data_IF_336686275562
#
_entry.id   IF_336686275562
#
_cell.length_a   1.000
_cell.length_b   1.000
_cell.length_c   1.000
_cell.angle_alpha   90.00
_cell.angle_beta   90.00
_cell.angle_gamma   90.00
#
_symmetry.space_group_name_H-M   'P 1'
#
loop_
_entity.id
_entity.type
_entity.pdbx_description
1 polymer ?
#
# COMPACT_ATOMS: atom_id res chain seq x y z
N UNK A 1 10.11 -25.72 38.54
CA UNK A 1 9.47 -25.45 37.14
C UNK A 1 8.41 -24.82 37.35
N UNK A 2 7.45 -23.99 36.96
CA UNK A 2 6.31 -24.05 37.01
C UNK A 2 5.14 -24.29 35.93
N UNK A 3 4.01 -25.34 36.15
CA UNK A 3 2.97 -26.18 35.43
C UNK A 3 3.03 -25.20 33.83
N UNK A 4 2.81 -23.84 34.19
CA UNK A 4 3.15 -23.12 32.72
C UNK A 4 4.51 -23.03 31.85
N UNK A 5 5.25 -22.80 32.48
CA UNK A 5 6.92 -23.35 32.28
C UNK A 5 6.93 -24.23 31.19
N UNK A 6 6.37 -25.84 31.71
CA UNK A 6 6.26 -26.87 31.01
C UNK A 6 5.69 -26.69 30.09
N UNK A 7 4.34 -26.48 30.10
CA UNK A 7 3.45 -26.00 28.84
C UNK A 7 4.12 -25.76 27.69
N UNK A 8 4.66 -24.87 28.32
CA UNK A 8 5.20 -23.80 27.08
C UNK A 8 6.61 -24.60 26.10
N UNK A 9 7.00 -25.24 27.25
CA UNK A 9 8.35 -26.09 26.99
C UNK A 9 7.98 -26.71 25.87
N UNK A 10 6.76 -27.98 26.74
CA UNK A 10 6.53 -28.64 25.41
C UNK A 10 5.45 -28.57 24.63
N UNK A 11 4.90 -27.24 24.15
CA UNK A 11 4.31 -26.59 23.32
C UNK A 11 5.86 -26.30 22.23
N UNK A 12 6.78 -25.50 22.42
CA UNK A 12 7.86 -25.46 21.69
C UNK A 12 8.93 -26.48 21.08
N UNK A 13 8.53 -27.73 21.79
CA UNK A 13 9.40 -28.81 21.15
C UNK A 13 8.19 -29.65 20.63
N UNK A 14 6.47 -29.70 20.37
CA UNK A 14 6.05 -29.74 19.66
C UNK A 14 5.78 -29.35 18.30
N UNK A 15 6.39 -27.80 18.38
CA UNK A 15 6.61 -26.84 17.01
C UNK A 15 7.74 -27.43 16.80
N UNK A 16 8.77 -27.52 17.39
CA UNK A 16 10.19 -27.83 16.88
C UNK A 16 10.33 -29.67 16.03
N UNK A 17 9.08 -30.59 16.36
CA UNK A 17 9.28 -31.95 15.95
C UNK A 17 8.17 -31.86 14.74
N UNK A 18 7.32 -30.86 14.20
CA UNK A 18 6.77 -30.30 12.94
C UNK A 18 7.66 -29.29 12.23
N UNK A 19 8.76 -28.43 12.96
CA UNK A 19 9.19 -27.80 11.99
C UNK A 19 9.82 -27.67 10.76
N UNK A 20 9.41 -29.23 10.40
CA UNK A 20 9.51 -29.46 8.53
C UNK A 20 8.32 -29.60 8.04
N UNK A 21 6.87 -28.94 8.25
CA UNK A 21 5.86 -28.47 7.66
C UNK A 21 5.96 -27.46 7.57
N UNK A 22 4.71 -26.74 6.45
CA UNK A 22 4.35 -25.41 6.28
C UNK A 22 4.09 -24.78 7.49
N UNK A 23 3.21 -25.27 7.92
CA UNK A 23 3.03 -24.82 9.19
C UNK A 23 3.11 -24.90 10.48
N UNK A 24 4.34 -25.42 10.75
CA UNK A 24 5.51 -25.61 11.80
C UNK A 24 6.48 -24.28 11.67
N UNK A 25 6.49 -24.09 9.98
CA UNK A 25 7.25 -22.90 9.84
C UNK A 25 6.87 -21.32 10.30
N UNK A 26 5.82 -21.71 9.55
CA UNK A 26 4.93 -20.27 10.25
C UNK A 26 4.68 -20.41 11.43
N UNK A 27 4.08 -21.10 12.36
CA UNK A 27 4.14 -20.94 13.84
C UNK A 27 5.34 -20.47 14.20
N UNK A 28 6.58 -21.06 13.98
CA UNK A 28 7.49 -20.68 14.73
C UNK A 28 8.10 -19.02 14.19
N UNK A 29 7.92 -18.67 13.01
CA UNK A 29 7.81 -17.47 12.45
C UNK A 29 7.28 -16.48 13.36
N UNK A 30 5.81 -16.96 13.82
CA UNK A 30 5.14 -15.98 14.27
C UNK A 30 5.12 -16.34 15.48
N UNK A 31 5.67 -17.34 16.28
CA UNK A 31 6.44 -17.30 17.88
C UNK A 31 7.27 -16.35 17.91
N UNK A 32 8.08 -16.16 17.12
CA UNK A 32 9.04 -15.02 17.50
C UNK A 32 8.49 -13.78 17.83
N UNK A 33 7.79 -13.11 17.18
CA UNK A 33 7.12 -12.25 17.32
C UNK A 33 6.78 -11.99 18.42
N UNK A 34 6.49 -10.64 19.38
CA UNK A 34 5.93 -10.20 20.47
C UNK A 34 4.38 -10.08 19.89
N UNK A 35 4.06 -10.47 21.23
CA UNK A 35 2.20 -10.61 21.38
C UNK A 35 1.71 -8.57 20.70
N UNK A 36 2.68 -7.92 21.07
CA UNK A 36 2.51 -6.39 21.16
C UNK A 36 2.88 -5.80 19.51
N UNK A 37 3.87 -6.54 18.86
CA UNK A 37 4.39 -6.74 17.56
C UNK A 37 3.19 -7.46 16.82
N UNK A 38 2.43 -8.28 17.46
CA UNK A 38 1.52 -8.96 16.11
C UNK A 38 0.11 -8.40 16.56
N UNK A 39 -0.30 -7.78 17.74
CA UNK A 39 -1.43 -6.90 17.81
C UNK A 39 -1.60 -5.43 17.08
N UNK A 40 -0.11 -4.77 17.08
CA UNK A 40 0.18 -3.44 16.01
C UNK A 40 -0.12 -3.96 15.08
N UNK A 41 0.63 -4.97 14.28
CA UNK A 41 0.54 -5.26 13.01
C UNK A 41 -1.60 -6.21 12.42
N UNK A 42 -2.13 -6.30 13.41
CA UNK A 42 -3.13 -6.86 13.32
C UNK A 42 -4.23 -5.62 13.14
N UNK A 43 -3.82 -4.54 13.28
CA UNK A 43 -4.43 -3.44 13.54
C UNK A 43 -4.72 -2.62 11.91
N UNK A 44 -3.94 -3.12 11.38
CA UNK A 44 -3.73 -3.03 9.94
C UNK A 44 -4.19 -3.82 9.19
N UNK A 45 -3.99 -5.02 9.50
CA UNK A 45 -4.78 -6.28 9.23
C UNK A 45 -5.79 -6.26 9.00
N UNK A 46 -6.86 -5.98 9.87
CA UNK A 46 -8.16 -5.51 9.72
C UNK A 46 -8.62 -4.51 8.99
N UNK A 47 -7.94 -3.75 9.10
CA UNK A 47 -8.38 -2.76 7.62
C UNK A 47 -8.10 -3.50 6.40
N UNK A 48 -6.96 -4.38 6.31
CA UNK A 48 -6.53 -4.84 4.77
C UNK A 48 -7.45 -6.03 4.33
N UNK A 49 -8.29 -6.54 5.69
CA UNK A 49 -8.59 -7.59 5.30
C UNK A 49 -10.49 -8.07 6.58
N UNK A 50 -10.93 -7.38 6.15
CA UNK A 50 -12.39 -7.11 6.59
C UNK A 50 -13.60 -8.13 7.19
N UNK A 51 -13.18 -9.28 6.19
CA UNK A 51 -13.27 -10.91 6.60
C UNK A 51 -13.57 -11.16 7.76
N UNK A 52 -14.56 -11.35 8.73
CA UNK A 52 -14.37 -12.59 10.02
C UNK A 52 -15.27 -13.85 10.07
N UNK A 53 -15.96 -14.11 8.80
CA UNK A 53 -16.68 -15.12 9.22
C UNK A 53 -15.66 -16.19 8.11
N UNK A 54 -16.18 -17.40 8.11
CA UNK A 54 -15.33 -18.49 7.54
C UNK A 54 -16.19 -18.21 5.88
N UNK A 55 -15.99 -19.26 4.74
CA UNK A 55 -16.29 -18.65 3.33
C UNK A 55 -15.74 -20.23 3.11
N UNK A 56 -16.70 -20.70 2.18
CA UNK A 56 -16.43 -21.92 1.45
C UNK A 56 -15.18 -21.68 0.53
N UNK A 57 -13.91 -22.80 1.16
CA UNK A 57 -12.46 -22.97 0.65
C UNK A 57 -12.45 -23.27 -1.12
N UNK A 58 -13.09 -23.59 -1.78
CA UNK A 58 -12.85 -24.12 -3.43
C UNK A 58 -14.24 -23.63 -3.99
N UNK A 59 -13.90 -22.40 -4.47
CA UNK A 59 -14.09 -21.77 -5.70
C UNK A 59 -13.60 -22.52 -6.97
N UNK A 60 -14.08 -22.49 -8.41
CA UNK A 60 -13.66 -23.11 -9.25
C UNK A 60 -12.38 -21.73 -10.23
N UNK A 61 -12.67 -20.41 -9.31
CA UNK A 61 -11.56 -19.18 -9.82
C UNK A 61 -10.83 -18.87 -8.82
N UNK A 62 -10.78 -19.78 -7.77
CA UNK A 62 -9.30 -19.65 -6.98
C UNK A 62 -7.81 -19.97 -7.33
N UNK A 63 -6.87 -19.46 -7.80
CA UNK A 63 -5.36 -20.28 -8.24
C UNK A 63 -5.08 -21.01 -7.10
N UNK A 64 -4.14 -21.48 -7.49
CA UNK A 64 -3.35 -21.88 -6.64
C UNK A 64 -2.26 -20.92 -6.30
N UNK A 65 -1.54 -21.43 -5.48
CA UNK A 65 -0.22 -20.32 -5.08
C UNK A 65 0.42 -19.81 -6.34
N UNK A 66 0.61 -18.55 -6.25
CA UNK A 66 1.02 -18.16 -7.58
C UNK A 66 2.89 -18.53 -7.78
N UNK A 67 2.51 -18.73 -9.15
CA UNK A 67 4.29 -19.25 -9.31
C UNK A 67 4.80 -17.89 -9.82
N UNK A 68 6.22 -17.82 -9.56
CA UNK A 68 6.92 -16.72 -9.78
C UNK A 68 7.25 -16.27 -11.62
N UNK A 69 6.30 -16.68 -12.06
CA UNK A 69 6.13 -16.57 -13.67
C UNK A 69 4.70 -15.76 -13.59
N UNK A 70 3.64 -15.75 -12.60
CA UNK A 70 2.68 -14.69 -12.73
C UNK A 70 2.67 -13.63 -12.53
N UNK A 71 2.05 -12.82 -13.37
CA UNK A 71 2.24 -11.16 -12.43
C UNK A 71 2.04 -11.01 -11.35
N UNK A 72 3.04 -10.58 -10.51
CA UNK A 72 2.94 -10.35 -8.87
C UNK A 72 3.54 -11.59 -8.23
N UNK A 73 3.83 -12.65 -8.90
CA UNK A 73 4.32 -13.92 -8.11
C UNK A 73 5.23 -13.70 -7.29
N UNK A 74 6.16 -12.92 -7.65
CA UNK A 74 7.48 -12.13 -6.88
C UNK A 74 6.86 -11.81 -5.65
N UNK A 75 5.76 -11.07 -5.50
CA UNK A 75 5.41 -10.07 -3.91
C UNK A 75 5.14 -11.79 -2.98
N UNK A 76 4.85 -13.24 -3.75
CA UNK A 76 4.11 -13.98 -2.74
C UNK A 76 5.47 -14.87 -2.16
N UNK A 77 6.79 -14.63 -3.12
CA UNK A 77 8.00 -15.35 -2.93
C UNK A 77 8.49 -15.74 -1.35
N UNK A 78 8.36 -14.22 -0.65
CA UNK A 78 9.02 -14.77 0.69
C UNK A 78 8.21 -14.99 1.62
N UNK A 79 6.93 -15.84 1.36
CA UNK A 79 5.98 -16.68 2.12
C UNK A 79 5.78 -17.59 1.61
N UNK A 80 6.30 -17.77 0.62
CA UNK A 80 6.82 -19.48 -0.17
C UNK A 80 7.16 -20.63 0.88
N UNK A 81 8.11 -20.34 1.72
CA UNK A 81 8.71 -20.99 2.76
C UNK A 81 7.29 -21.51 4.03
N UNK A 82 6.46 -20.94 4.28
CA UNK A 82 5.08 -20.75 5.48
C UNK A 82 3.82 -20.84 4.78
N UNK A 83 3.52 -21.22 3.57
CA UNK A 83 2.21 -21.92 2.94
C UNK A 83 2.48 -22.88 2.01
N UNK A 84 1.84 -24.18 2.07
CA UNK A 84 1.85 -24.86 1.27
C UNK A 84 1.54 -24.17 -0.61
N UNK A 85 2.60 -25.09 -1.36
CA UNK A 85 2.03 -24.66 -3.02
C UNK A 85 0.27 -25.17 -3.23
N UNK A 86 0.00 -25.88 -2.17
CA UNK A 86 -0.99 -26.67 -2.53
C UNK A 86 -2.68 -25.68 -1.99
N UNK A 87 -2.09 -24.67 -1.40
CA UNK A 87 -2.81 -23.60 -0.70
C UNK A 87 -3.34 -22.73 -2.10
N UNK A 88 -4.72 -22.28 -2.19
CA UNK A 88 -5.46 -21.45 -3.11
C UNK A 88 -5.56 -20.65 -2.33
N UNK A 89 -5.36 -19.50 -3.11
CA UNK A 89 -5.91 -17.91 -2.86
C UNK A 89 -6.67 -17.22 -4.21
N UNK A 90 -7.28 -16.31 -4.53
CA UNK A 90 -8.43 -15.74 -4.93
C UNK A 90 -7.35 -14.13 -4.93
N UNK A 91 -6.96 -13.72 -6.72
CA UNK A 91 -6.15 -12.60 -6.09
C UNK A 91 -6.34 -11.75 -7.41
N UNK A 92 -6.59 -10.25 -7.76
CA UNK A 92 -6.25 -10.04 -8.57
C UNK A 92 -5.72 -8.76 -8.78
N UNK A 93 -4.55 -8.49 -9.19
CA UNK A 93 -3.35 -7.03 -9.49
C UNK A 93 -4.12 -6.36 -10.46
N UNK A 94 -5.17 -6.22 -10.86
CA UNK A 94 -5.91 -5.41 -12.37
C UNK A 94 -6.27 -4.54 -11.22
N UNK A 95 -5.89 -2.77 -11.43
CA UNK A 95 -6.58 -2.05 -10.82
C UNK A 95 -8.10 -2.05 -10.70
N UNK A 96 -9.27 -1.33 -9.99
CA UNK A 96 -10.46 -1.05 -10.12
C UNK A 96 -11.38 -2.27 -10.04
N UNK A 97 -10.50 -3.45 -10.38
CA UNK A 97 -11.43 -4.90 -10.07
C UNK A 97 -12.47 -4.77 -8.85
N UNK A 98 -13.54 -5.32 -8.89
CA UNK A 98 -14.40 -5.76 -8.38
C UNK A 98 -14.09 -7.40 -7.46
N UNK A 99 -14.23 -7.28 -6.04
CA UNK A 99 -14.23 -9.07 -5.61
C UNK A 99 -15.71 -9.61 -6.45
N UNK A 100 -15.42 -11.06 -7.21
CA UNK A 100 -16.71 -11.30 -7.24
C UNK A 100 -17.46 -12.06 -5.70
N UNK A 101 -17.56 -13.27 -5.99
CA UNK A 101 -18.36 -13.95 -5.04
C UNK A 101 -17.32 -14.47 -3.77
N UNK A 102 -15.80 -14.42 -4.09
CA UNK A 102 -14.95 -14.82 -3.46
C UNK A 102 -14.40 -13.90 -2.72
N UNK A 103 -14.08 -13.88 -1.70
CA UNK A 103 -12.41 -13.21 -0.91
C UNK A 103 -11.68 -13.17 -1.69
N UNK A 104 -11.25 -11.76 -2.46
CA UNK A 104 -10.05 -11.73 -3.25
C UNK A 104 -9.21 -10.63 -2.76
N UNK A 105 -7.70 -11.17 -2.90
CA UNK A 105 -6.81 -10.00 -2.69
C UNK A 105 -6.51 -8.70 -3.90
N UNK A 106 -6.33 -7.91 -3.77
CA UNK A 106 -6.75 -6.59 -4.22
C UNK A 106 -5.95 -5.71 -4.26
N UNK A 107 -5.27 -4.70 -5.26
CA UNK A 107 -4.78 -3.93 -5.29
C UNK A 107 -4.92 -2.70 -4.82
N UNK A 108 -6.18 -2.44 -5.15
CA UNK A 108 -7.17 -1.31 -4.34
C UNK A 108 -8.61 -1.35 -4.30
N UNK A 109 -9.32 -1.07 -3.62
CA UNK A 109 -10.79 -0.90 -3.79
C UNK A 109 -11.45 0.15 -3.22
N UNK A 110 -12.48 0.46 -3.25
CA UNK A 110 -13.62 2.21 -3.25
C UNK A 110 -13.34 1.94 -1.63
N UNK A 111 -13.46 3.06 -1.30
CA UNK A 111 -13.87 3.75 -0.38
C UNK A 111 -15.23 3.99 0.39
N UNK A 112 -15.59 4.29 -0.61
CA UNK A 112 -17.13 4.43 0.16
C UNK A 112 -17.80 3.20 -0.61
N UNK A 113 -17.77 1.98 -0.47
CA UNK A 113 -18.33 0.86 -0.85
C UNK A 113 -17.42 -0.30 0.21
N UNK A 114 -18.05 -0.59 1.28
CA UNK A 114 -17.92 -1.86 2.00
C UNK A 114 -18.26 -2.96 1.87
N UNK A 115 -16.85 -3.32 1.15
CA UNK A 115 -16.98 -5.16 0.54
C UNK A 115 -15.99 -5.52 1.60
N UNK A 116 -16.39 -6.68 2.19
CA UNK A 116 -15.65 -7.27 2.70
C UNK A 116 -15.18 -8.32 2.29
N UNK A 117 -15.29 -8.81 0.91
CA UNK A 117 -14.77 -9.79 0.26
C UNK A 117 -13.42 -9.25 -0.42
N UNK A 118 -12.96 -7.67 -0.42
CA UNK A 118 -12.29 -6.92 -1.07
C UNK A 118 -10.75 -6.79 -0.13
N UNK A 119 -9.82 -7.52 -0.14
CA UNK A 119 -8.85 -7.45 0.70
C UNK A 119 -7.45 -6.59 0.19
N UNK A 120 -7.23 -5.87 0.81
CA UNK A 120 -6.45 -5.12 0.32
C UNK A 120 -4.67 -6.14 0.43
N UNK A 121 -3.86 -5.96 -0.73
CA UNK A 121 -2.57 -6.36 -0.30
C UNK A 121 -1.60 -5.50 -1.09
N UNK A 122 -0.61 -6.00 -0.85
CA UNK A 122 0.47 -5.07 -1.52
C UNK A 122 1.25 -5.77 -2.52
N UNK A 123 0.87 -5.36 -4.06
CA UNK A 123 1.05 -6.17 -5.17
C UNK A 123 2.30 -5.20 -5.68
N UNK A 124 3.44 -5.46 -6.12
CA UNK A 124 4.56 -4.49 -7.19
C UNK A 124 4.96 -3.93 -6.38
N UNK A 125 5.06 -3.61 -4.69
CA UNK A 125 6.13 -3.18 -4.15
C UNK A 125 7.49 -2.40 -4.41
N UNK A 126 8.14 -3.29 -5.57
CA UNK A 126 9.68 -3.01 -5.52
C UNK A 126 9.09 -2.25 -6.62
N UNK A 127 8.46 -2.29 -7.70
CA UNK A 127 8.40 -1.40 -8.92
C UNK A 127 7.55 0.14 -9.09
N UNK A 128 6.27 -0.55 -8.20
CA UNK A 128 5.91 0.88 -7.33
C UNK A 128 6.12 2.13 -6.48
N UNK A 129 7.21 1.70 -5.77
CA UNK A 129 6.87 2.47 -3.84
C UNK A 129 8.72 1.97 -4.05
N UNK A 130 9.50 2.72 -4.23
CA UNK A 130 10.98 3.26 -4.58
C UNK A 130 11.32 3.77 -3.08
N UNK A 131 12.20 3.90 -2.29
CA UNK A 131 12.14 4.64 -1.09
C UNK A 131 12.91 5.76 -1.79
N UNK A 132 12.13 6.99 -1.54
CA UNK A 132 12.92 8.51 -2.16
C UNK A 132 13.77 8.67 -1.28
N UNK A 133 14.49 9.70 -1.62
CA UNK A 133 15.99 10.73 -0.94
C UNK A 133 15.06 12.02 -1.60
N UNK A 134 14.39 13.02 -0.48
CA UNK A 134 14.74 14.22 -1.19
C UNK A 134 15.16 15.13 -0.20
N UNK A 135 16.31 15.68 -1.01
CA UNK A 135 17.43 16.87 -0.27
C UNK A 135 17.07 18.20 -0.18
N UNK A 136 16.12 18.21 -0.88
CA UNK A 136 15.43 20.17 -1.17
C UNK A 136 14.81 20.30 -0.23
N UNK A 137 14.81 21.55 0.63
CA UNK A 137 13.57 21.83 1.52
C UNK A 137 12.93 22.32 0.48
N UNK A 138 11.57 22.34 0.86
CA UNK A 138 10.19 23.25 0.32
C UNK A 138 10.52 24.42 -0.51
N UNK A 139 11.06 25.14 0.73
CA UNK A 139 11.57 26.95 0.02
C UNK A 139 12.58 26.83 -0.69
N UNK A 140 13.19 26.14 -1.05
CA UNK A 140 14.63 25.71 -2.24
C UNK A 140 13.93 24.65 -3.56
N UNK A 141 13.02 24.60 -3.53
CA UNK A 141 12.34 24.15 -4.78
C UNK A 141 11.62 24.93 -5.56
N UNK A 142 11.46 25.10 -7.16
CA UNK A 142 10.77 25.53 -8.01
C UNK A 142 9.34 25.73 -7.56
N UNK A 143 9.04 27.23 -7.29
CA UNK A 143 7.29 27.04 -7.04
C UNK A 143 6.44 26.45 -8.31
N UNK A 144 6.09 25.44 -8.81
CA UNK A 144 5.55 25.39 -9.76
C UNK A 144 4.86 24.00 -9.12
N UNK A 145 4.01 23.61 -10.09
CA UNK A 145 3.26 22.31 -10.09
C UNK A 145 3.46 21.46 -10.77
N UNK A 146 3.82 19.98 -10.61
CA UNK A 146 4.29 18.99 -11.41
C UNK A 146 3.28 17.88 -11.06
N UNK A 147 2.92 17.23 -12.43
CA UNK A 147 2.13 16.12 -12.42
C UNK A 147 2.20 14.65 -12.43
N UNK A 148 2.31 13.78 -11.06
CA UNK A 148 2.64 12.96 -11.18
C UNK A 148 1.37 12.15 -12.06
N UNK A 149 2.30 11.79 -12.91
CA UNK A 149 1.31 10.48 -14.14
C UNK A 149 1.87 8.81 -13.63
N UNK A 150 1.04 8.23 -12.77
CA UNK A 150 1.16 6.85 -12.25
C UNK A 150 0.77 6.08 -13.74
N UNK A 151 1.63 6.10 -14.89
CA UNK A 151 1.12 5.68 -15.92
C UNK A 151 1.03 3.74 -16.27
N UNK A 152 -0.08 3.39 -16.57
CA UNK A 152 0.23 1.90 -16.67
C UNK A 152 1.68 1.69 -17.18
N UNK A 153 1.96 0.96 -15.71
CA UNK A 153 3.53 -0.16 -16.30
C UNK A 153 2.74 -1.60 -16.85
N UNK A 154 2.17 -0.75 -18.22
CA UNK A 154 1.73 -1.87 -19.05
C UNK A 154 3.27 -2.41 -20.10
N UNK A 155 3.24 -3.54 -20.21
CA UNK A 155 4.65 -3.91 -20.91
C UNK A 155 5.29 -3.60 -22.39
N UNK A 156 4.88 -2.13 -22.49
CA UNK A 156 5.55 -1.17 -23.94
C UNK A 156 6.33 -0.09 -22.97
N UNK A 157 7.36 -0.25 -23.26
CA UNK A 157 8.36 0.12 -22.76
C UNK A 157 8.28 1.76 -23.77
N UNK A 158 7.24 1.87 -25.00
CA UNK A 158 7.31 3.32 -25.63
C UNK A 158 6.18 3.99 -24.97
N UNK A 159 5.56 4.05 -23.67
CA UNK A 159 4.70 4.79 -23.14
C UNK A 159 5.11 5.42 -21.79
N UNK A 160 6.40 4.77 -21.20
CA UNK A 160 6.96 5.11 -19.98
C UNK A 160 7.18 6.81 -19.97
N UNK A 161 7.02 7.52 -21.51
CA UNK A 161 8.20 8.56 -21.57
C UNK A 161 7.11 10.01 -20.99
N UNK A 162 5.95 9.76 -20.25
CA UNK A 162 4.98 10.80 -20.06
C UNK A 162 4.94 11.04 -18.87
N UNK A 163 5.75 10.11 -17.98
CA UNK A 163 6.08 11.59 -16.85
C UNK A 163 6.60 12.34 -16.19
N UNK A 164 5.56 13.61 -15.96
CA UNK A 164 6.12 15.27 -15.92
C UNK A 164 4.99 15.64 -16.56
N UNK A 165 3.98 16.36 -16.22
CA UNK A 165 3.41 17.85 -16.92
C UNK A 165 4.17 18.56 -16.36
N UNK A 166 4.72 19.98 -16.53
CA UNK A 166 4.62 21.09 -15.77
C UNK A 166 3.75 21.74 -16.42
N UNK A 167 3.36 22.67 -15.23
CA UNK A 167 2.03 23.69 -15.07
C UNK A 167 2.52 25.12 -14.57
N UNK A 168 2.93 26.20 -15.14
CA UNK A 168 3.51 27.36 -14.91
C UNK A 168 2.49 28.18 -14.71
N UNK A 169 2.56 28.07 -13.30
CA UNK A 169 1.43 28.99 -12.88
C UNK A 169 1.62 30.44 -12.66
N UNK A 170 2.90 30.74 -13.28
CA UNK A 170 2.86 32.68 -13.92
C UNK A 170 1.84 33.01 -14.72
N UNK A 171 1.96 32.59 -15.62
CA UNK A 171 1.56 33.26 -16.56
C UNK A 171 -0.19 33.28 -16.50
N UNK A 172 -0.86 34.97 -16.49
CA UNK A 172 -2.06 34.82 -16.15
C UNK A 172 -3.11 34.85 -17.51
N UNK A 173 -2.39 34.03 -18.49
CA UNK A 173 -3.13 33.52 -19.51
C UNK A 173 -3.22 32.70 -19.76
N UNK A 174 -4.61 31.62 -19.53
CA UNK A 174 -5.11 30.61 -19.75
C UNK A 174 -4.08 29.52 -19.34
N UNK A 175 -4.28 28.08 -18.39
CA UNK A 175 -3.54 27.37 -18.03
C UNK A 175 -3.20 26.79 -18.60
N UNK A 176 -2.25 26.63 -19.62
CA UNK A 176 -1.95 25.43 -20.49
C UNK A 176 -0.66 24.26 -19.68
N UNK A 177 -1.08 23.47 -19.64
CA UNK A 177 -0.15 21.79 -18.98
C UNK A 177 1.03 22.09 -20.04
N UNK A 178 2.22 22.91 -19.83
CA UNK A 178 3.35 22.58 -20.38
C UNK A 178 3.85 21.20 -20.53
N UNK A 179 4.15 20.88 -21.46
CA UNK A 179 5.23 19.50 -21.99
C UNK A 179 6.57 20.20 -21.58
N UNK A 180 7.43 19.52 -21.19
CA UNK A 180 9.06 20.00 -20.75
C UNK A 180 9.36 19.79 -22.30
N UNK A 181 10.05 20.23 -22.87
CA UNK A 181 11.05 20.22 -23.71
C UNK A 181 12.00 18.79 -24.10
N UNK A 182 12.31 18.05 -22.87
CA UNK A 182 12.83 16.51 -22.62
C UNK A 182 11.62 16.40 -21.71
N UNK A 183 11.59 14.78 -21.96
CA UNK A 183 10.69 14.11 -21.24
C UNK A 183 11.36 13.94 -19.58
N UNK A 184 10.30 14.14 -18.86
CA UNK A 184 10.78 14.31 -17.47
C UNK A 184 11.02 12.86 -16.77
N UNK A 185 12.19 12.29 -17.26
CA UNK A 185 13.04 10.98 -17.17
C UNK A 185 12.64 9.74 -15.68
N UNK A 186 12.18 10.85 -14.65
CA UNK A 186 12.21 10.27 -13.52
C UNK A 186 11.67 11.05 -11.92
N UNK A 187 10.86 10.42 -11.36
CA UNK A 187 10.45 11.35 -9.93
C UNK A 187 11.26 11.96 -8.83
N UNK A 188 12.51 11.56 -9.30
CA UNK A 188 13.60 12.75 -9.22
C UNK A 188 13.74 14.40 -9.74
N UNK A 189 13.56 14.12 -10.66
CA UNK A 189 13.19 15.31 -11.27
C UNK A 189 11.57 16.12 -11.13
N UNK A 190 10.34 14.98 -10.60
CA UNK A 190 9.59 15.82 -9.83
C UNK A 190 9.32 16.70 -9.13
N UNK A 191 10.91 16.20 -7.90
CA UNK A 191 11.13 16.73 -5.99
C UNK A 191 11.78 17.99 -6.69
N UNK A 192 11.74 18.54 -7.43
CA UNK A 192 12.69 19.60 -7.87
C UNK A 192 11.90 20.91 -7.83
N UNK A 193 10.33 20.18 -7.64
CA UNK A 193 8.98 21.11 -7.78
C UNK A 193 8.17 21.33 -6.16
N UNK A 194 8.15 22.72 -5.63
CA UNK A 194 7.19 22.65 -4.41
C UNK A 194 5.86 21.51 -4.52
N UNK A 195 4.93 21.58 -5.37
CA UNK A 195 3.42 21.19 -5.72
C UNK A 195 4.04 20.03 -6.51
N UNK A 196 3.05 18.97 -6.05
CA UNK A 196 3.52 17.76 -6.80
C UNK A 196 1.45 17.18 -6.65
N UNK A 197 0.97 17.61 -8.20
CA UNK A 197 -0.03 17.10 -7.93
C UNK A 197 -0.17 15.28 -8.41
N UNK A 198 -1.24 14.53 -7.84
CA UNK A 198 -1.10 13.19 -7.53
C UNK A 198 -2.81 13.08 -8.11
N UNK A 199 -2.82 12.41 -9.49
CA UNK A 199 -4.02 12.03 -9.96
C UNK A 199 -4.64 10.74 -9.55
N UNK A 200 -5.02 9.84 -8.81
CA UNK A 200 -5.51 8.52 -8.86
C UNK A 200 -6.59 8.32 -9.82
N UNK A 201 -6.00 7.70 -10.79
CA UNK A 201 -7.22 7.50 -11.74
C UNK A 201 -7.53 5.74 -11.31
N UNK A 202 -9.32 5.62 -11.48
CA UNK A 202 -9.39 3.95 -11.51
C UNK A 202 -8.90 3.13 -11.84
N UNK A 203 -8.12 3.33 -12.83
CA UNK A 203 -7.11 2.45 -13.70
C UNK A 203 -5.94 1.90 -13.37
N UNK A 204 -5.31 2.89 -12.30
CA UNK A 204 -4.03 2.98 -12.13
C UNK A 204 -4.06 3.40 -10.68
N UNK A 205 -3.66 2.20 -9.94
CA UNK A 205 -3.66 2.30 -8.50
C UNK A 205 -2.52 2.99 -7.92
N UNK A 206 -1.60 3.72 -8.74
CA UNK A 206 -0.52 4.54 -7.92
C UNK A 206 -1.24 4.91 -6.29
N UNK A 207 -0.21 4.99 -5.53
CA UNK A 207 -0.19 5.95 -4.38
C UNK A 207 0.57 7.32 -4.04
N UNK A 208 0.15 7.77 -3.34
CA UNK A 208 0.90 9.19 -2.90
C UNK A 208 2.32 8.82 -2.29
N UNK A 209 2.15 7.75 -1.90
CA UNK A 209 3.53 7.18 -0.60
C UNK A 209 4.67 8.31 -0.91
N UNK A 210 5.11 7.95 -2.87
CA UNK A 210 6.47 8.75 -2.23
C UNK A 210 6.24 9.84 -2.32
N UNK A 211 5.51 10.95 -2.94
CA UNK A 211 5.55 12.11 -2.73
C UNK A 211 5.12 12.51 -1.32
N UNK A 212 4.37 11.64 -0.10
CA UNK A 212 4.25 11.96 1.21
C UNK A 212 5.81 11.59 1.71
N UNK A 213 6.50 11.18 1.10
CA UNK A 213 7.95 10.87 1.83
C UNK A 213 8.39 11.95 1.16
N UNK A 214 8.20 12.41 0.51
CA UNK A 214 9.10 14.05 0.14
C UNK A 214 8.75 15.06 0.62
N UNK A 215 9.78 16.20 0.63
CA UNK A 215 10.08 17.75 1.03
C UNK A 215 8.79 18.55 -0.30
N UNK A 216 8.06 17.70 -1.20
CA UNK A 216 7.40 18.66 -2.03
C UNK A 216 5.89 18.55 -1.36
N UNK A 217 4.77 19.19 -1.76
CA UNK A 217 3.26 19.67 -1.00
C UNK A 217 2.71 18.69 -1.77
N UNK A 218 2.16 17.81 -1.55
CA UNK A 218 1.05 16.73 -2.16
C UNK A 218 -0.33 17.14 -2.28
N UNK A 219 -0.77 17.78 -3.65
CA UNK A 219 -1.83 18.67 -4.08
C UNK A 219 -2.98 17.28 -4.75
N UNK A 220 -4.35 16.42 -4.24
CA UNK A 220 -4.68 15.79 -5.39
C UNK A 220 -6.43 15.92 -4.35
N UNK A 221 -7.15 15.95 -5.80
CA UNK A 221 -8.67 15.57 -5.26
C UNK A 221 -8.46 14.45 -4.21
N UNK A 222 -10.06 14.55 -3.31
CA UNK A 222 -10.31 13.71 -2.43
C UNK A 222 -10.21 12.01 -2.97
N UNK A 223 -9.46 11.08 -2.36
CA UNK A 223 -9.36 9.74 -2.46
C UNK A 223 -10.67 9.28 -2.84
N UNK A 224 -10.90 8.42 -4.14
CA UNK A 224 -11.96 7.75 -4.08
C UNK A 224 -11.49 6.25 -3.94
N UNK A 225 -10.81 5.68 -3.87
CA UNK A 225 -10.03 4.24 -4.04
C UNK A 225 -8.74 4.42 -2.73
N UNK A 226 -8.48 3.10 -1.77
CA UNK A 226 -7.64 2.92 -1.24
C UNK A 226 -6.53 1.38 -1.53
N UNK A 227 -5.58 1.58 -1.79
CA UNK A 227 -4.59 0.64 -1.54
C UNK A 227 -4.13 0.68 -0.44
N UNK A 228 -2.71 -0.31 -0.57
CA UNK A 228 -2.53 -0.75 1.29
C UNK A 228 -1.70 0.44 1.66
N UNK A 229 -1.66 1.22 1.08
CA UNK A 229 -1.29 2.97 1.61
C UNK A 229 -2.65 3.79 2.36
N UNK A 230 -3.39 2.78 2.43
CA UNK A 230 -4.59 3.30 3.60
C UNK A 230 -4.90 4.71 2.79
N UNK A 231 -5.49 5.27 2.01
CA UNK A 231 -5.62 6.18 1.47
C UNK A 231 -7.45 6.98 2.11
N UNK A 232 -7.60 5.63 2.35
CA UNK A 232 -8.84 6.58 3.42
C UNK A 232 -9.21 7.08 4.66
N UNK A 233 -7.44 6.89 5.61
CA UNK A 233 -7.29 7.83 6.66
C UNK A 233 -6.54 8.60 6.48
N UNK A 234 -6.25 9.34 5.07
CA UNK A 234 -5.90 10.49 4.89
C UNK A 234 -6.74 11.91 4.91
N UNK A 235 -6.26 12.65 6.04
CA UNK A 235 -6.94 14.23 6.17
C UNK A 235 -6.28 15.20 5.21
N UNK A 236 -7.68 15.45 4.66
CA UNK A 236 -6.89 17.10 4.02
C UNK A 236 -6.64 18.03 4.70
N UNK A 237 -6.21 18.78 4.17
CA UNK A 237 -5.29 19.70 4.88
C UNK A 237 -4.62 19.43 6.19
N UNK A 238 -4.28 18.36 6.48
CA UNK A 238 -3.09 17.80 7.25
C UNK A 238 -2.42 16.71 6.77
N UNK A 239 -2.35 15.92 5.87
CA UNK A 239 -1.51 15.06 5.04
C UNK A 239 -1.46 15.74 3.87
N UNK A 240 -2.41 16.76 2.87
CA UNK A 240 -2.61 16.70 1.43
C UNK A 240 -3.17 18.03 1.62
N UNK A 241 -3.13 18.78 0.27
CA UNK A 241 -3.84 19.77 -0.22
C UNK A 241 -5.30 19.36 -1.25
N UNK A 242 -5.93 19.07 -0.71
CA UNK A 242 -7.42 19.16 -1.55
C UNK A 242 -7.72 19.80 -2.70
N UNK A 243 -7.87 19.35 -3.68
CA UNK A 243 -7.89 20.03 -4.89
C UNK A 243 -9.78 19.60 -5.47
N UNK A 244 -10.12 20.28 -6.25
CA UNK A 244 -11.36 20.24 -6.80
C UNK A 244 -10.88 18.70 -8.07
N UNK A 245 -12.07 17.85 -8.62
CA UNK A 245 -11.27 16.98 -9.28
C UNK A 245 -11.44 17.74 -10.84
N UNK A 246 -11.86 18.96 -11.29
CA UNK A 246 -11.50 19.55 -12.87
C UNK A 246 -10.30 20.36 -12.13
N UNK A 247 -9.76 20.71 -11.33
CA UNK A 247 -8.19 20.88 -11.12
C UNK A 247 -8.37 22.62 -10.99
N UNK A 248 -9.69 23.22 -11.01
CA UNK A 248 -10.20 24.46 -11.09
C UNK A 248 -9.80 25.33 -9.95
N UNK A 249 -9.64 25.23 -8.86
CA UNK A 249 -8.60 25.50 -7.36
C UNK A 249 -7.09 25.71 -7.26
N UNK A 250 -6.32 24.70 -8.38
CA UNK A 250 -4.85 24.61 -8.42
C UNK A 250 -4.41 25.91 -8.42
N UNK A 251 -4.77 27.03 -9.22
CA UNK A 251 -3.78 28.24 -8.76
C UNK A 251 -4.14 28.98 -7.90
N UNK A 252 -5.15 28.96 -7.57
CA UNK A 252 -5.30 29.62 -5.97
C UNK A 252 -4.62 28.97 -4.49
N UNK A 253 -4.45 27.62 -4.67
CA UNK A 253 -3.81 26.83 -3.90
C UNK A 253 -2.89 27.17 -4.11
N UNK A 254 -1.90 27.38 -4.83
CA UNK A 254 -0.72 27.18 -4.98
C UNK A 254 -0.08 29.06 -4.84
N UNK A 255 -0.73 29.39 -5.48
CA UNK A 255 -0.80 31.22 -4.24
C UNK A 255 -0.55 31.43 -3.26
N UNK A 256 -1.77 30.70 -2.27
CA UNK A 256 -2.02 30.63 -0.96
C UNK A 256 -1.03 29.42 -0.41
N UNK A 257 -0.38 28.48 -0.70
CA UNK A 257 0.90 28.30 -0.42
C UNK A 257 1.86 28.50 -0.31
N UNK A 258 2.42 29.40 -1.40
CA UNK A 258 3.69 30.18 -1.53
C UNK A 258 3.50 31.45 -0.81
N UNK A 259 2.64 31.69 -0.25
CA UNK A 259 2.86 33.45 0.88
C UNK A 259 2.36 32.72 2.19
N UNK A 260 2.39 31.14 2.32
CA UNK A 260 1.95 30.70 3.81
C UNK A 260 2.41 29.33 4.06
N UNK A 261 4.26 29.44 3.88
CA UNK A 261 5.03 28.54 3.19
C UNK A 261 5.23 27.27 4.86
N UNK A 262 4.85 28.13 5.57
CA UNK A 262 4.83 27.58 7.28
C UNK A 262 3.51 26.55 7.14
N UNK A 263 2.46 26.18 6.76
CA UNK A 263 1.55 25.85 6.90
C UNK A 263 1.74 24.50 6.05
N UNK A 264 2.41 24.88 4.53
CA UNK A 264 3.13 23.83 3.64
C UNK A 264 3.93 22.89 4.40
N UNK A 265 4.90 23.21 5.00
CA UNK A 265 5.48 22.74 5.64
C UNK A 265 5.04 22.04 6.66
N UNK A 266 4.10 22.00 7.39
CA UNK A 266 3.60 21.32 8.45
C UNK A 266 2.57 20.23 7.72
N UNK A 267 2.10 20.56 6.54
CA UNK A 267 1.32 19.18 5.86
C UNK A 267 2.28 18.29 5.36
N UNK A 268 3.38 18.70 4.99
CA UNK A 268 4.67 18.05 4.54
C UNK A 268 5.11 17.29 5.49
N UNK A 269 5.05 17.55 6.61
CA UNK A 269 5.71 16.93 8.14
C UNK A 269 4.59 15.97 8.16
N UNK A 270 3.39 16.48 8.49
CA UNK A 270 2.10 15.27 9.06
C UNK A 270 2.41 13.86 7.83
N UNK A 271 2.52 14.44 6.34
CA UNK A 271 2.50 13.44 5.24
C UNK A 271 3.80 12.35 5.53
N UNK A 272 4.95 12.77 5.44
CA UNK A 272 5.93 12.01 6.25
C UNK A 272 5.57 11.25 7.26
N UNK A 273 5.00 12.21 8.55
CA UNK A 273 4.88 10.58 9.47
C UNK A 273 3.76 9.78 9.18
N UNK A 274 2.72 10.02 8.37
CA UNK A 274 2.24 9.08 8.18
C UNK A 274 2.95 7.82 7.35
N UNK A 275 3.08 8.28 5.80
CA UNK A 275 4.13 7.81 5.17
C UNK A 275 5.33 6.91 5.49
N UNK A 276 5.96 7.21 6.96
CA UNK A 276 7.02 6.82 7.58
C UNK A 276 6.20 5.16 7.94
N UNK A 277 4.70 5.22 8.44
CA UNK A 277 4.59 3.89 9.14
C UNK A 277 4.59 3.02 8.12
N UNK A 278 5.30 2.88 7.00
CA UNK A 278 4.88 1.85 5.85
C UNK A 278 6.55 1.47 5.36
N UNK A 279 7.60 2.51 6.21
CA UNK A 279 8.86 2.29 5.82
C UNK A 279 9.56 1.09 6.26
N UNK A 280 8.70 0.23 7.50
CA UNK A 280 9.56 -0.92 8.27
C UNK A 280 9.44 -1.64 7.72
N UNK A 281 10.53 -2.79 6.61
CA UNK A 281 10.28 -3.68 6.11
C UNK A 281 9.93 -5.08 6.42
N UNK A 282 10.61 -5.23 8.21
CA UNK A 282 10.12 -6.26 8.67
C UNK A 282 8.37 -6.39 9.18
N UNK A 283 8.02 -5.38 9.59
CA UNK A 283 6.23 -4.86 9.92
C UNK A 283 5.65 -4.83 8.88
N UNK A 284 6.22 -4.82 7.45
CA UNK A 284 5.49 -4.70 6.41
C UNK A 284 5.30 -6.65 5.84
N UNK A 285 6.36 -6.75 6.09
CA UNK A 285 6.12 -8.40 5.96
C UNK A 285 5.81 -9.20 7.10
N UNK A 286 5.52 -8.73 7.76
CA UNK A 286 4.73 -9.88 8.83
C UNK A 286 3.12 -9.21 8.86
N UNK A 287 2.82 -8.37 8.07
CA UNK A 287 1.45 -7.85 7.73
C UNK A 287 1.12 -8.64 6.62
N UNK A 288 1.82 -8.52 5.69
CA UNK A 288 1.39 -9.37 4.37
C UNK A 288 1.03 -10.78 5.09
N UNK A 289 1.87 -11.22 5.38
CA UNK A 289 2.10 -12.82 6.28
C UNK A 289 0.63 -13.09 6.69
N UNK A 290 -0.01 -12.53 8.00
CA UNK A 290 -0.91 -12.01 8.37
C UNK A 290 -1.88 -11.92 7.53
N UNK A 291 -2.06 -11.19 6.68
CA UNK A 291 -3.24 -11.27 5.87
C UNK A 291 -3.34 -12.82 5.11
N UNK A 292 -2.38 -13.11 4.81
CA UNK A 292 -2.41 -14.26 3.91
C UNK A 292 -2.86 -15.72 5.20
N UNK A 293 -2.47 -15.42 6.39
CA UNK A 293 -2.58 -16.27 7.20
C UNK A 293 -4.26 -16.43 7.45
N UNK A 294 -5.13 -15.31 7.56
CA UNK A 294 -6.25 -14.97 8.10
C UNK A 294 -6.89 -14.72 6.98
N UNK A 295 -6.57 -14.68 5.44
CA UNK A 295 -7.23 -15.38 4.56
C UNK A 295 -6.99 -17.31 4.58
N UNK A 296 -6.28 -17.59 4.48
CA UNK A 296 -6.12 -18.97 4.77
C UNK A 296 -6.89 -20.16 5.55
N UNK A 297 -7.03 -19.09 6.65
CA UNK A 297 -7.09 -18.88 7.60
C UNK A 297 -9.25 -19.66 8.22
N UNK A 298 -9.72 -18.17 7.45
CA UNK A 298 -10.80 -18.35 7.00
C UNK A 298 -11.43 -19.21 6.07
N UNK A 299 -10.68 -19.13 5.18
CA UNK A 299 -11.21 -20.48 3.77
C UNK A 299 -10.64 -22.16 4.23
N UNK A 300 -10.38 -22.24 5.34
CA UNK A 300 -10.44 -23.51 5.78
C UNK A 300 -8.99 -24.60 5.81
N UNK A 301 -8.38 -23.67 5.14
CA UNK A 301 -7.13 -24.23 4.56
C UNK A 301 -5.53 -24.87 5.17
N UNK A 302 -5.48 -23.80 6.31
CA UNK A 302 -4.53 -23.99 7.19
C UNK A 302 -5.17 -23.64 8.71
N UNK A 303 -4.23 -24.67 9.72
CA UNK A 303 -4.51 -24.42 11.16
C UNK A 303 -3.31 -23.53 11.62
N UNK A 304 -3.46 -22.83 12.62
CA UNK A 304 -3.00 -21.74 13.40
C UNK A 304 -3.29 -22.13 14.83
N UNK A 305 -1.94 -21.47 15.58
CA UNK A 305 -2.17 -21.55 17.23
C UNK A 305 -3.27 -20.94 17.67
N UNK A 306 -3.76 -20.85 18.67
CA UNK A 306 -5.08 -20.82 19.80
C UNK A 306 -4.04 -18.92 19.96
N UNK A 307 -2.73 -19.01 20.03
CA UNK A 307 -2.35 -17.63 20.55
C UNK A 307 -2.90 -16.60 19.23
N UNK A 308 -2.48 -17.10 17.73
CA UNK A 308 -2.72 -16.48 16.53
C UNK A 308 -4.06 -16.37 16.49
N UNK A 309 -4.89 -17.39 16.55
CA UNK A 309 -6.46 -17.39 16.32
C UNK A 309 -6.90 -15.96 17.79
N UNK A 310 -6.48 -15.80 18.89
CA UNK A 310 -7.03 -14.56 19.37
C UNK A 310 -7.05 -13.64 18.96
N UNK A 311 -5.99 -13.12 18.00
CA UNK A 311 -5.82 -11.64 17.24
C UNK A 311 -6.65 -11.71 16.17
N UNK A 312 -7.42 -12.63 15.52
CA UNK A 312 -7.83 -12.57 14.36
C UNK A 312 -9.52 -12.45 14.79
N UNK A 313 -9.90 -12.45 15.77
CA UNK A 313 -11.47 -12.31 15.95
C UNK A 313 -11.48 -11.03 17.04
N UNK A 314 -10.43 -10.31 17.85
CA UNK A 314 -10.24 -9.14 18.46
C UNK A 314 -10.05 -7.76 17.62
#
# INVERSE_FOLDING_TARGET
MSLRVLRRWIAHLAEQLQSGSFEGKLNAYLYEQSDETIARAMERVQYYHRTVRKFAGWHEEMEFWPKPSYRYGDDFRAYHRYFSPKSKIHYCGEPGTLPGDCPTLLQSRSIHAVNEKAILFKFGAKEFYPRIRDALRFRDKTSLAAKAMEGRACADQRTAQHDGIVRNVRSHQGAAWHRPEKPMDSRKQLLEFKYILFDQSVTSPGNPKWIMSSQSLCMMPQPACETWFMEGCLRPHYHFVPLKRDLSDLEEKIAYYDDHPCEAEEIIENANIYAARFDDAASERLIACLVLVKYLFFSGQINISERVKSFLYD
#
